data_IF_874546783681
#
_entry.id   IF_874546783681
#
_cell.length_a   1.000
_cell.length_b   1.000
_cell.length_c   1.000
_cell.angle_alpha   90.00
_cell.angle_beta   90.00
_cell.angle_gamma   90.00
#
_symmetry.space_group_name_H-M   'P 1'
#
loop_
_entity.id
_entity.type
_entity.pdbx_description
1 polymer ?
#
# COMPACT_ATOMS: atom_id res chain seq x y z
N UNK A 1 -1.57 -4.59 -5.68
CA UNK A 1 -2.25 -5.64 -5.58
C UNK A 1 -1.41 -6.84 -5.40
N UNK A 2 -1.66 -8.08 -5.23
CA UNK A 2 -0.75 -9.41 -5.20
C UNK A 2 -1.42 -10.35 -5.97
N UNK A 3 -1.39 -10.71 -7.04
CA UNK A 3 -2.00 -11.91 -7.80
C UNK A 3 -2.99 -12.64 -7.24
N UNK A 4 -2.33 -13.33 -6.39
CA UNK A 4 -2.88 -14.57 -5.63
C UNK A 4 -4.03 -14.55 -5.08
N UNK A 5 -3.84 -13.25 -4.03
CA UNK A 5 -5.09 -12.52 -3.35
C UNK A 5 -6.01 -12.11 -4.57
N UNK A 6 -5.92 -11.52 -5.59
CA UNK A 6 -6.77 -11.22 -6.83
C UNK A 6 -7.53 -12.59 -7.41
N UNK A 7 -6.71 -13.62 -7.49
CA UNK A 7 -7.10 -15.11 -7.74
C UNK A 7 -8.30 -15.50 -6.92
N UNK A 8 -7.82 -15.77 -5.39
CA UNK A 8 -8.58 -15.53 -4.15
C UNK A 8 -9.83 -14.95 -3.99
N UNK A 9 -9.72 -13.81 -4.49
CA UNK A 9 -11.26 -13.36 -4.28
C UNK A 9 -12.26 -13.08 -5.30
N UNK A 10 -11.73 -13.50 -6.51
CA UNK A 10 -12.51 -13.48 -8.11
C UNK A 10 -12.40 -15.16 -8.60
N UNK A 11 -12.15 -16.13 -8.12
CA UNK A 11 -12.04 -17.36 -8.38
C UNK A 11 -13.23 -17.68 -8.89
N UNK A 12 -14.57 -17.28 -8.66
CA UNK A 12 -16.46 -18.20 -9.55
C UNK A 12 -15.89 -17.29 -10.62
N UNK A 13 -16.08 -16.42 -10.53
CA UNK A 13 -15.89 -15.25 -11.66
C UNK A 13 -14.40 -16.07 -12.99
N UNK A 14 -13.33 -15.93 -12.56
CA UNK A 14 -12.38 -16.34 -13.28
C UNK A 14 -12.90 -17.61 -14.18
N UNK A 15 -13.26 -18.78 -13.20
CA UNK A 15 -14.23 -19.64 -13.54
C UNK A 15 -15.13 -19.84 -14.77
N UNK A 16 -15.80 -18.43 -14.71
CA UNK A 16 -16.76 -18.01 -15.98
C UNK A 16 -16.34 -17.75 -17.09
N UNK A 17 -15.29 -17.05 -16.90
CA UNK A 17 -14.32 -16.07 -18.06
C UNK A 17 -13.40 -17.44 -19.07
N UNK A 18 -12.77 -18.20 -18.63
CA UNK A 18 -12.16 -19.05 -19.48
C UNK A 18 -11.63 -20.22 -19.04
N UNK A 19 -11.30 -21.08 -19.36
CA UNK A 19 -10.48 -22.67 -19.07
C UNK A 19 -9.22 -22.08 -17.56
N UNK A 20 -8.44 -21.72 -17.89
CA UNK A 20 -7.21 -20.98 -17.62
C UNK A 20 -7.09 -19.53 -17.31
N UNK A 21 -7.03 -19.07 -16.15
CA UNK A 21 -6.73 -17.49 -15.64
C UNK A 21 -5.13 -17.12 -15.14
N UNK A 22 -4.30 -16.25 -16.02
CA UNK A 22 -3.34 -15.97 -14.95
C UNK A 22 -3.83 -14.44 -14.71
N UNK A 23 -2.97 -13.93 -13.49
CA UNK A 23 -3.37 -12.94 -12.80
C UNK A 23 -1.81 -12.45 -12.64
N UNK A 24 -1.17 -11.43 -13.67
CA UNK A 24 0.07 -11.23 -13.57
C UNK A 24 -0.23 -10.21 -12.42
N UNK A 25 1.04 -9.81 -11.58
CA UNK A 25 1.97 -9.40 -10.69
C UNK A 25 3.13 -9.51 -10.31
N UNK A 26 3.98 -8.48 -9.57
CA UNK A 26 5.55 -8.37 -9.45
C UNK A 26 6.11 -8.91 -8.90
N UNK A 27 4.88 -9.19 -7.69
CA UNK A 27 5.61 -9.94 -6.44
C UNK A 27 5.01 -11.36 -6.28
N UNK A 28 3.39 -11.64 -6.65
CA UNK A 28 2.90 -12.84 -6.84
C UNK A 28 1.93 -13.33 -8.11
N UNK A 29 2.65 -13.67 -9.56
CA UNK A 29 1.52 -14.20 -10.36
C UNK A 29 0.69 -15.31 -10.06
N UNK A 30 -0.08 -15.62 -10.50
CA UNK A 30 -1.21 -16.36 -10.13
C UNK A 30 -1.40 -17.01 -11.64
N UNK A 31 -1.81 -18.90 -11.08
CA UNK A 31 -2.20 -19.44 -12.13
C UNK A 31 -3.62 -20.14 -11.67
N UNK A 32 -5.19 -20.59 -12.19
CA UNK A 32 -6.16 -20.66 -11.74
C UNK A 32 -6.36 -22.04 -11.29
N UNK A 33 -5.55 -22.99 -12.40
CA UNK A 33 -5.88 -24.51 -12.27
C UNK A 33 -4.96 -25.01 -11.26
N UNK A 34 -3.95 -24.76 -10.64
CA UNK A 34 -2.52 -25.38 -9.89
C UNK A 34 -3.49 -24.46 -8.48
N UNK A 35 -4.01 -23.03 -8.29
CA UNK A 35 -4.29 -22.33 -6.79
C UNK A 35 -5.19 -23.11 -5.99
N UNK A 36 -5.31 -22.84 -4.92
CA UNK A 36 -6.21 -23.44 -4.13
C UNK A 36 -7.15 -22.84 -4.53
N UNK A 37 -7.67 -21.63 -4.70
CA UNK A 37 -8.71 -21.17 -5.12
C UNK A 37 -9.52 -21.62 -6.49
N UNK A 38 -8.69 -21.73 -7.01
CA UNK A 38 -9.18 -22.19 -8.06
C UNK A 38 -9.28 -23.52 -8.19
N UNK A 39 -8.96 -24.45 -8.15
CA UNK A 39 -9.19 -26.61 -7.26
C UNK A 39 -10.35 -25.69 -6.77
N UNK A 40 -10.73 -25.39 -5.64
CA UNK A 40 -11.70 -24.87 -4.63
C UNK A 40 -12.68 -24.45 -5.48
N UNK A 41 -12.98 -23.70 -6.43
CA UNK A 41 -14.01 -23.35 -7.37
C UNK A 41 -14.42 -24.32 -8.83
N UNK A 42 -13.52 -25.49 -8.67
CA UNK A 42 -13.20 -26.63 -9.68
C UNK A 42 -13.25 -26.35 -10.63
N UNK A 43 -11.67 -25.20 -11.18
CA UNK A 43 -11.14 -25.22 -11.92
C UNK A 43 -10.23 -26.36 -12.37
N UNK A 44 -9.96 -27.23 -13.67
CA UNK A 44 -9.44 -28.19 -13.94
C UNK A 44 -7.91 -28.32 -14.15
N UNK A 45 -7.18 -29.08 -14.21
CA UNK A 45 -5.52 -28.46 -15.01
C UNK A 45 -5.69 -28.43 -16.07
N UNK A 46 -5.03 -27.85 -17.13
CA UNK A 46 -4.69 -26.75 -17.90
C UNK A 46 -3.49 -27.31 -18.69
N UNK A 47 -2.58 -28.05 -17.72
CA UNK A 47 -0.89 -27.79 -18.35
C UNK A 47 -0.35 -26.65 -19.23
N UNK A 48 -0.99 -25.66 -18.24
CA UNK A 48 0.29 -24.14 -18.86
C UNK A 48 1.20 -24.33 -17.63
N UNK A 49 1.97 -23.96 -17.89
CA UNK A 49 3.46 -23.59 -17.17
C UNK A 49 3.46 -22.28 -17.34
N UNK A 50 4.22 -21.64 -16.12
CA UNK A 50 4.95 -19.99 -16.16
C UNK A 50 6.31 -20.12 -15.86
N UNK A 51 6.68 -19.14 -17.19
CA UNK A 51 8.01 -18.52 -16.86
C UNK A 51 9.05 -18.54 -15.42
N UNK A 52 8.09 -17.72 -14.57
CA UNK A 52 8.36 -17.65 -12.95
C UNK A 52 8.49 -18.86 -12.06
N UNK A 53 9.20 -18.62 -11.15
CA UNK A 53 9.84 -19.60 -10.69
C UNK A 53 8.81 -19.78 -9.48
N UNK A 54 7.86 -21.10 -9.45
CA UNK A 54 6.44 -21.25 -8.56
C UNK A 54 6.90 -21.68 -7.07
N UNK A 55 6.54 -21.00 -6.14
CA UNK A 55 6.37 -20.77 -4.76
C UNK A 55 5.31 -21.82 -3.92
N UNK A 56 4.51 -21.81 -4.38
CA UNK A 56 3.26 -22.91 -3.77
C UNK A 56 2.37 -23.41 -5.20
N UNK A 57 1.89 -24.43 -5.29
CA UNK A 57 0.90 -24.41 -6.03
C UNK A 57 0.14 -23.62 -6.97
N UNK A 58 0.18 -23.03 -7.95
CA UNK A 58 -0.77 -22.06 -8.73
C UNK A 58 -0.03 -20.37 -8.08
N UNK A 59 1.09 -20.37 -7.49
CA UNK A 59 1.43 -19.55 -6.66
C UNK A 59 2.65 -18.80 -7.60
N UNK A 60 3.45 -18.00 -7.93
CA UNK A 60 5.02 -17.75 -9.06
C UNK A 60 5.28 -16.63 -8.42
N UNK A 61 6.32 -16.35 -8.02
CA UNK A 61 7.40 -15.30 -7.99
C UNK A 61 7.60 -14.69 -9.40
N UNK A 62 6.75 -13.51 -9.49
CA UNK A 62 7.12 -12.40 -10.58
C UNK A 62 8.37 -11.75 -10.13
N UNK A 63 8.93 -10.94 -11.44
CA UNK A 63 10.07 -9.85 -11.06
C UNK A 63 9.44 -8.63 -11.19
N UNK A 64 10.47 -7.56 -11.39
CA UNK A 64 9.51 -6.54 -11.50
C UNK A 64 10.51 -5.39 -12.58
N UNK A 65 9.31 -5.02 -13.04
CA UNK A 65 9.05 -4.28 -14.44
C UNK A 65 8.66 -2.62 -15.27
N UNK A 66 8.54 -2.59 -16.28
CA UNK A 66 7.76 -1.78 -17.05
C UNK A 66 6.18 -2.49 -17.84
N UNK A 67 6.37 -3.31 -17.75
CA UNK A 67 5.35 -4.32 -18.06
C UNK A 67 3.92 -4.66 -17.74
N UNK A 68 3.61 -5.83 -17.53
CA UNK A 68 2.03 -5.93 -17.74
C UNK A 68 2.20 -6.91 -15.56
N UNK A 69 0.82 -6.17 -15.01
CA UNK A 69 1.30 -6.25 -13.41
C UNK A 69 2.24 -5.69 -12.59
N UNK A 70 3.12 -5.07 -13.60
CA UNK A 70 4.82 -4.10 -12.79
C UNK A 70 5.73 -5.29 -12.88
N UNK A 71 5.51 -6.33 -13.83
CA UNK A 71 6.64 -6.92 -14.12
C UNK A 71 7.58 -6.67 -15.62
N UNK A 72 8.24 -7.63 -15.87
CA UNK A 72 9.37 -7.41 -17.23
C UNK A 72 8.04 -7.81 -18.41
N UNK A 73 7.35 -8.50 -17.76
CA UNK A 73 6.50 -9.33 -19.20
C UNK A 73 5.81 -8.05 -20.14
N UNK A 74 6.15 -7.86 -21.32
CA UNK A 74 5.86 -6.97 -22.61
C UNK A 74 4.59 -7.34 -23.14
N UNK A 75 4.61 -8.65 -23.50
CA UNK A 75 3.65 -9.41 -24.35
C UNK A 75 2.87 -10.63 -23.17
N UNK A 76 1.48 -10.23 -22.83
CA UNK A 76 1.23 -11.19 -22.37
C UNK A 76 1.56 -12.54 -22.30
N UNK A 77 1.52 -13.07 -23.46
CA UNK A 77 2.16 -14.79 -23.57
C UNK A 77 3.16 -15.30 -23.35
N UNK A 78 3.92 -14.46 -22.98
CA UNK A 78 5.33 -14.59 -22.47
C UNK A 78 5.59 -15.13 -21.66
N UNK A 79 4.63 -14.64 -20.29
CA UNK A 79 4.87 -15.46 -18.89
C UNK A 79 4.06 -17.10 -19.48
N UNK A 80 4.03 -17.58 -20.41
CA UNK A 80 3.67 -19.18 -20.21
C UNK A 80 4.86 -19.41 -21.34
N UNK A 81 5.54 -20.14 -20.40
CA UNK A 81 6.94 -21.15 -20.65
C UNK A 81 6.48 -22.31 -21.52
N UNK A 82 5.89 -23.27 -21.42
CA UNK A 82 5.19 -24.00 -22.01
C UNK A 82 3.50 -24.87 -21.45
N UNK A 83 3.07 -25.45 -22.26
CA UNK A 83 1.84 -26.40 -22.40
C UNK A 83 1.93 -27.51 -22.76
N UNK A 84 1.68 -28.74 -21.28
CA UNK A 84 1.61 -29.39 -21.70
C UNK A 84 0.01 -30.55 -22.45
N UNK A 85 0.92 -30.84 -23.35
CA UNK A 85 -0.49 -31.27 -24.69
C UNK A 85 -0.88 -32.36 -24.18
N UNK A 86 -0.27 -32.89 -23.09
CA UNK A 86 -1.55 -34.40 -22.85
C UNK A 86 -2.35 -34.21 -21.70
N UNK A 87 -2.51 -32.83 -20.98
CA UNK A 87 -3.69 -32.06 -20.32
C UNK A 87 -4.04 -31.17 -21.35
N UNK A 88 -3.68 -30.39 -21.84
CA UNK A 88 -4.13 -28.99 -22.71
C UNK A 88 -5.20 -29.42 -23.81
N UNK A 89 -5.92 -28.87 -24.10
CA UNK A 89 -6.90 -29.11 -25.14
C UNK A 89 -7.29 -28.12 -26.21
N UNK A 90 -7.50 -28.58 -27.98
CA UNK A 90 -7.31 -27.53 -28.54
C UNK A 90 -8.89 -27.01 -28.45
N UNK A 91 -9.19 -25.37 -28.40
CA UNK A 91 -10.11 -24.89 -28.37
C UNK A 91 -10.04 -24.18 -26.58
N UNK A 92 -9.18 -24.41 -25.87
CA UNK A 92 -9.10 -23.84 -24.26
C UNK A 92 -8.69 -22.52 -24.68
N UNK A 93 -9.36 -21.69 -23.77
CA UNK A 93 -9.05 -20.34 -23.65
C UNK A 93 -8.24 -20.22 -22.57
N UNK A 94 -7.50 -19.02 -22.61
CA UNK A 94 -6.47 -18.62 -21.73
C UNK A 94 -7.10 -17.39 -21.48
N UNK A 95 -7.12 -16.86 -20.18
CA UNK A 95 -7.34 -15.17 -20.13
C UNK A 95 -6.39 -15.11 -18.98
N UNK A 96 -5.26 -13.84 -19.54
CA UNK A 96 -4.46 -13.34 -18.45
C UNK A 96 -4.79 -11.65 -18.69
N UNK A 97 -4.32 -11.54 -17.23
CA UNK A 97 -5.00 -10.10 -16.84
C UNK A 97 -4.00 -9.90 -15.15
N UNK A 98 -4.43 -8.40 -14.83
CA UNK A 98 -3.41 -7.84 -13.79
C UNK A 98 -4.50 -7.45 -12.82
N UNK A 99 -3.53 -7.48 -11.17
CA UNK A 99 -4.30 -7.20 -10.53
C UNK A 99 -5.03 -5.63 -10.30
N UNK A 100 -5.50 -4.75 -11.15
CA UNK A 100 -5.96 -3.91 -11.07
C UNK A 100 -7.44 -3.94 -12.44
N UNK A 101 -7.12 -5.04 -13.40
CA UNK A 101 -8.40 -5.16 -14.14
C UNK A 101 -8.10 -4.21 -14.88
N UNK A 102 -7.53 -3.54 -15.27
CA UNK A 102 -7.04 -2.27 -16.54
C UNK A 102 -6.53 -2.87 -17.61
N UNK A 103 -6.15 -4.04 -17.73
CA UNK A 103 -5.62 -4.90 -18.88
C UNK A 103 -6.27 -6.40 -18.81
N UNK A 104 -6.34 -6.71 -20.18
CA UNK A 104 -6.61 -8.22 -20.38
C UNK A 104 -6.70 -8.36 -21.71
N UNK A 105 -6.29 -9.83 -21.65
CA UNK A 105 -5.96 -10.42 -23.13
C UNK A 105 -6.44 -11.98 -22.89
N UNK A 106 -7.14 -12.39 -23.77
CA UNK A 106 -7.52 -13.72 -24.33
C UNK A 106 -6.63 -14.44 -25.28
N UNK A 107 -6.67 -15.46 -25.25
CA UNK A 107 -5.92 -16.78 -26.30
C UNK A 107 -6.85 -17.69 -26.03
N UNK A 108 -7.20 -18.46 -27.58
CA UNK A 108 -7.48 -19.50 -27.50
C UNK A 108 -6.46 -20.57 -28.17
N UNK A 109 -5.94 -21.62 -27.72
CA UNK A 109 -5.09 -22.72 -27.85
C UNK A 109 -5.48 -23.78 -29.37
N UNK A 110 -4.65 -23.52 -30.02
CA UNK A 110 -4.68 -23.85 -31.64
C UNK A 110 -4.93 -25.26 -31.24
N UNK A 111 -4.57 -26.32 -32.58
CA UNK A 111 -4.36 -27.52 -33.25
C UNK A 111 -2.93 -27.75 -32.93
N UNK A 112 -2.52 -27.10 -33.76
CA UNK A 112 -0.93 -26.95 -33.64
C UNK A 112 -0.59 -26.79 -32.48
N UNK A 113 -1.21 -26.21 -31.20
CA UNK A 113 -0.55 -25.57 -30.20
C UNK A 113 0.16 -24.37 -29.83
N UNK A 114 -0.07 -23.61 -30.81
CA UNK A 114 -0.02 -22.05 -30.88
C UNK A 114 -1.02 -21.63 -29.98
N UNK A 115 -0.61 -20.22 -29.49
CA UNK A 115 -2.26 -19.71 -28.73
C UNK A 115 -2.53 -18.53 -30.23
N UNK A 116 -3.25 -18.16 -30.40
CA UNK A 116 -4.27 -17.12 -31.04
C UNK A 116 -5.11 -16.36 -30.23
N UNK A 117 -4.54 -15.05 -30.47
CA UNK A 117 -5.40 -14.26 -29.62
C UNK A 117 -6.65 -13.65 -29.91
N UNK A 118 -7.95 -13.91 -29.03
CA UNK A 118 -9.12 -13.72 -29.37
C UNK A 118 -9.88 -12.44 -28.88
N UNK A 119 -10.81 -12.21 -29.14
CA UNK A 119 -11.27 -10.79 -28.60
C UNK A 119 -11.76 -11.44 -26.86
N UNK A 120 -11.85 -10.65 -26.06
CA UNK A 120 -12.70 -10.36 -24.45
C UNK A 120 -13.94 -10.95 -24.59
N UNK A 121 -14.37 -11.92 -23.90
CA UNK A 121 -16.00 -12.71 -24.18
C UNK A 121 -16.33 -11.53 -22.63
N UNK A 122 -17.44 -11.22 -22.64
CA UNK A 122 -17.98 -11.06 -21.66
C UNK A 122 -17.71 -11.23 -20.14
N UNK A 123 -17.84 -12.40 -19.71
CA UNK A 123 -17.39 -12.65 -18.55
C UNK A 123 -15.95 -12.55 -18.16
N UNK A 124 -14.92 -12.38 -19.23
CA UNK A 124 -13.36 -12.08 -18.98
C UNK A 124 -13.69 -9.49 -18.39
N UNK A 125 -14.46 -9.49 -19.57
CA UNK A 125 -14.80 -7.92 -19.42
C UNK A 125 -15.29 -8.15 -17.60
N UNK A 126 -16.73 -8.25 -17.58
CA UNK A 126 -17.15 -8.17 -16.11
C UNK A 126 -16.54 -8.29 -14.81
N UNK A 127 -15.40 -9.56 -14.82
CA UNK A 127 -14.57 -9.59 -14.12
C UNK A 127 -13.40 -8.77 -13.84
N UNK A 128 -13.00 -7.50 -15.11
CA UNK A 128 -11.91 -6.61 -15.37
C UNK A 128 -12.59 -5.48 -14.79
N UNK A 129 -14.05 -5.65 -14.86
CA UNK A 129 -14.82 -4.43 -14.46
C UNK A 129 -14.93 -4.56 -13.04
N UNK A 130 -15.17 -6.07 -12.34
CA UNK A 130 -15.30 -6.21 -10.76
C UNK A 130 -13.93 -5.58 -10.13
N UNK A 131 -13.02 -6.37 -11.00
CA UNK A 131 -11.55 -5.86 -10.14
C UNK A 131 -11.04 -4.77 -10.49
N UNK A 132 -11.63 -3.94 -11.40
CA UNK A 132 -10.98 -2.39 -11.38
C UNK A 132 -11.91 -1.31 -10.56
N UNK A 133 -13.50 -1.50 -10.47
CA UNK A 133 -14.00 -0.81 -9.35
C UNK A 133 -14.11 -1.46 -7.82
N UNK A 134 -13.48 -2.23 -7.76
CA UNK A 134 -12.52 -2.20 -6.31
C UNK A 134 -10.95 -2.24 -5.89
N UNK A 135 -10.36 -1.24 -6.78
CA UNK A 135 -9.02 -1.07 -6.91
C UNK A 135 -9.06 0.73 -6.53
N UNK A 136 -8.58 0.50 -5.40
CA UNK A 136 -7.83 2.05 -5.06
C UNK A 136 -6.51 2.46 -5.30
N UNK A 137 -6.47 3.78 -5.43
CA UNK A 137 -5.47 4.08 -6.13
C UNK A 137 -4.42 4.24 -4.90
N UNK A 138 -3.30 4.07 -5.52
CA UNK A 138 -2.01 3.54 -5.23
C UNK A 138 -1.45 4.85 -4.50
N UNK A 139 -1.19 5.93 -3.71
CA UNK A 139 -0.27 6.82 -2.85
C UNK A 139 0.88 6.03 -2.02
N UNK A 140 1.35 7.22 -1.76
CA UNK A 140 2.91 7.24 -1.08
C UNK A 140 2.58 7.82 0.13
N UNK A 141 2.77 6.91 1.13
CA UNK A 141 2.67 7.50 2.43
C UNK A 141 3.75 7.99 3.15
N UNK A 142 4.27 9.00 3.95
CA UNK A 142 5.48 9.30 4.26
C UNK A 142 5.08 9.63 5.98
N UNK A 143 5.93 9.07 6.70
CA UNK A 143 5.87 9.27 8.45
C UNK A 143 6.73 9.99 8.81
N UNK A 144 7.29 11.04 9.58
CA UNK A 144 8.13 11.56 10.10
C UNK A 144 8.18 11.06 11.29
N UNK A 145 9.34 10.41 11.83
CA UNK A 145 9.78 10.15 13.65
C UNK A 145 10.92 11.02 13.94
N UNK A 146 10.51 11.46 15.04
CA UNK A 146 10.73 12.78 15.99
C UNK A 146 11.33 12.38 16.97
N UNK A 147 12.24 13.09 17.87
CA UNK A 147 12.16 13.07 19.57
C UNK A 147 12.60 14.58 19.59
N UNK A 148 11.79 14.95 21.04
CA UNK A 148 12.22 15.90 21.75
C UNK A 148 13.10 15.57 22.82
N UNK A 149 14.77 15.46 23.20
CA UNK A 149 15.89 15.43 23.96
C UNK A 149 15.50 16.12 25.21
N UNK A 150 16.44 16.63 25.99
CA UNK A 150 16.32 17.17 27.45
C UNK A 150 16.41 18.53 27.18
N UNK A 151 17.38 18.99 26.28
CA UNK A 151 17.87 20.33 25.87
C UNK A 151 16.48 21.05 25.30
N UNK A 152 15.61 20.20 24.40
CA UNK A 152 14.07 21.05 23.56
C UNK A 152 13.37 20.73 24.85
N UNK A 153 13.16 20.42 25.57
CA UNK A 153 12.45 19.84 27.05
C UNK A 153 12.80 21.22 27.72
N UNK A 154 13.37 21.35 28.42
CA UNK A 154 14.34 22.58 28.98
C UNK A 154 13.90 23.69 28.22
N UNK A 155 13.98 24.04 27.14
CA UNK A 155 13.77 25.23 26.62
C UNK A 155 11.85 25.33 26.71
N UNK A 156 11.35 24.70 27.12
CA UNK A 156 10.05 24.66 27.11
C UNK A 156 9.60 24.88 29.04
N UNK A 157 10.27 23.90 29.75
CA UNK A 157 10.09 23.84 31.27
C UNK A 157 10.78 23.61 32.17
N UNK A 158 11.09 24.31 33.26
CA UNK A 158 12.59 24.27 34.35
C UNK A 158 12.51 22.32 34.63
N UNK A 159 11.45 21.74 34.32
CA UNK A 159 11.38 20.24 35.16
C UNK A 159 11.29 19.91 33.67
N UNK A 160 12.15 19.11 32.61
CA UNK A 160 11.37 18.69 31.48
C UNK A 160 10.94 17.19 31.71
N UNK A 161 11.24 16.17 32.95
CA UNK A 161 10.32 15.13 33.00
C UNK A 161 9.17 15.38 33.15
N UNK A 162 8.70 16.59 33.86
CA UNK A 162 6.62 17.09 33.79
C UNK A 162 6.46 17.11 32.72
N UNK A 163 7.13 17.83 31.78
CA UNK A 163 6.59 18.05 30.26
C UNK A 163 6.34 16.53 29.78
N UNK A 164 7.41 15.76 29.85
CA UNK A 164 7.24 14.65 29.40
C UNK A 164 5.90 13.45 29.84
N UNK A 165 5.92 13.52 30.87
CA UNK A 165 4.27 13.21 32.13
C UNK A 165 3.55 13.48 31.78
N UNK A 166 3.08 15.40 31.13
CA UNK A 166 1.89 15.88 31.07
C UNK A 166 1.64 15.36 29.39
N UNK A 167 2.52 15.22 28.87
CA UNK A 167 2.01 14.37 27.04
C UNK A 167 1.66 12.90 27.08
N UNK A 168 2.10 12.13 27.92
CA UNK A 168 1.87 10.86 28.44
C UNK A 168 0.53 10.59 29.02
N UNK A 169 0.23 11.59 29.45
CA UNK A 169 -1.41 12.26 30.17
C UNK A 169 -2.23 13.26 29.69
N UNK A 170 -1.87 13.13 28.62
CA UNK A 170 -2.78 14.37 27.82
C UNK A 170 -3.25 15.50 28.44
N UNK A 171 -2.18 15.90 29.75
CA UNK A 171 -2.44 17.82 30.04
C UNK A 171 -1.51 18.55 28.99
N UNK A 172 -0.93 17.82 27.94
CA UNK A 172 -0.19 19.20 27.12
C UNK A 172 -0.50 18.07 25.60
N UNK A 173 -0.59 18.73 24.58
CA UNK A 173 -1.04 18.06 23.34
C UNK A 173 0.49 18.41 22.38
N UNK A 174 0.46 17.59 22.04
CA UNK A 174 2.12 17.55 20.52
C UNK A 174 1.47 17.34 19.78
N UNK A 175 2.04 18.56 18.96
CA UNK A 175 1.46 18.57 17.53
C UNK A 175 2.87 19.13 16.83
N UNK A 176 2.66 18.40 15.54
CA UNK A 176 4.10 19.09 14.44
C UNK A 176 3.69 20.18 13.38
N UNK A 177 4.09 20.90 13.61
CA UNK A 177 3.67 22.05 12.18
C UNK A 177 1.85 21.93 11.99
N UNK A 178 1.04 21.75 13.21
CA UNK A 178 -0.26 21.56 13.44
C UNK A 178 -1.06 20.43 12.80
N UNK A 179 -0.05 19.33 12.71
CA UNK A 179 -0.59 18.05 12.83
C UNK A 179 -0.66 17.12 13.73
N UNK A 180 -1.47 16.74 14.51
CA UNK A 180 -1.39 16.23 15.41
C UNK A 180 -0.60 14.53 15.37
N UNK A 181 0.14 14.61 16.47
CA UNK A 181 1.54 13.16 16.40
C UNK A 181 1.07 12.42 17.38
N UNK A 182 1.22 10.96 16.48
CA UNK A 182 0.98 10.12 17.28
C UNK A 182 2.41 10.15 18.94
N UNK A 183 2.09 10.01 20.05
CA UNK A 183 3.25 10.03 21.12
C UNK A 183 3.42 8.56 21.00
N UNK A 184 4.82 8.00 20.73
CA UNK A 184 5.33 6.69 21.37
C UNK A 184 5.72 6.61 22.97
N UNK A 185 5.12 4.97 23.04
CA UNK A 185 5.47 4.55 24.32
C UNK A 185 6.64 4.90 25.18
N UNK A 186 7.13 5.11 25.97
CA UNK A 186 8.51 5.02 27.20
C UNK A 186 8.65 6.27 27.82
N UNK A 187 10.10 6.21 28.28
CA UNK A 187 10.36 7.82 29.35
C UNK A 187 10.52 9.16 28.12
N UNK A 188 10.20 9.02 27.02
CA UNK A 188 10.86 10.09 26.14
C UNK A 188 9.60 10.84 25.30
N UNK A 189 10.03 11.88 24.77
CA UNK A 189 8.48 12.37 24.07
C UNK A 189 9.27 12.27 22.30
N UNK A 190 9.23 10.74 22.43
CA UNK A 190 9.23 10.21 20.74
C UNK A 190 7.68 10.02 20.49
N UNK A 191 7.57 10.71 18.68
CA UNK A 191 6.41 10.59 18.23
C UNK A 191 6.81 10.28 16.54
N UNK A 192 5.48 9.92 16.14
CA UNK A 192 5.26 9.97 14.70
C UNK A 192 4.07 10.72 14.46
N UNK A 193 4.47 11.66 13.05
CA UNK A 193 3.54 12.06 12.89
C UNK A 193 3.24 11.94 10.88
N UNK A 194 2.10 11.98 10.45
CA UNK A 194 1.75 11.84 9.07
C UNK A 194 2.23 12.69 8.65
N UNK A 195 3.13 13.08 7.87
CA UNK A 195 3.56 14.23 6.85
C UNK A 195 2.51 14.72 5.81
N UNK A 196 1.47 13.94 5.25
CA UNK A 196 0.83 15.00 4.66
C UNK A 196 -0.30 16.18 5.40
N UNK A 197 -0.21 15.58 6.63
CA UNK A 197 -1.16 16.82 7.78
C UNK A 197 -0.33 17.82 7.96
N UNK A 198 1.05 17.52 7.95
CA UNK A 198 1.83 19.37 8.27
C UNK A 198 1.64 20.18 7.55
N UNK A 199 1.75 21.13 8.16
CA UNK A 199 1.94 22.79 7.48
C UNK A 199 2.98 22.38 6.24
N UNK A 200 2.49 22.43 5.00
CA UNK A 200 3.49 22.53 3.71
C UNK A 200 4.90 23.61 4.13
N UNK A 201 6.18 23.38 3.85
CA UNK A 201 7.40 24.20 4.40
C UNK A 201 7.70 24.29 5.44
N UNK A 202 7.06 23.84 6.56
CA UNK A 202 7.05 23.45 8.60
C UNK A 202 8.33 23.04 8.81
N UNK A 203 8.71 21.91 7.86
CA UNK A 203 10.48 21.47 8.15
C UNK A 203 11.31 22.52 7.49
N UNK A 204 12.19 22.48 8.27
CA UNK A 204 13.80 22.95 7.96
C UNK A 204 14.71 22.25 8.01
N UNK A 205 16.02 22.62 7.29
CA UNK A 205 17.27 22.09 7.44
C UNK A 205 18.62 23.07 7.93
N UNK A 206 19.21 21.81 8.95
CA UNK A 206 20.37 22.79 8.82
C UNK A 206 21.34 22.63 7.81
N UNK A 207 22.66 23.39 7.88
CA UNK A 207 23.56 22.69 6.69
C UNK A 207 24.60 21.67 7.27
N UNK A 208 24.60 21.20 8.10
CA UNK A 208 24.92 19.64 8.84
C UNK A 208 23.49 19.05 8.25
N UNK A 209 23.46 17.92 7.70
CA UNK A 209 21.76 17.35 7.30
C UNK A 209 21.44 16.76 8.92
N UNK A 210 20.47 17.62 8.99
CA UNK A 210 19.75 17.37 9.95
C UNK A 210 18.32 18.17 9.89
N UNK A 211 16.86 17.56 10.40
CA UNK A 211 15.94 17.81 10.10
C UNK A 211 15.46 19.08 11.29
N UNK A 212 15.12 20.00 11.10
CA UNK A 212 14.71 20.98 11.92
C UNK A 212 12.92 20.81 12.48
N UNK A 213 12.71 20.03 13.45
CA UNK A 213 11.20 19.82 13.65
C UNK A 213 10.19 20.98 14.22
N UNK A 214 9.63 20.68 13.58
CA UNK A 214 8.39 22.20 13.97
C UNK A 214 7.60 21.65 15.09
N UNK A 215 8.00 21.74 16.51
CA UNK A 215 7.69 21.14 17.65
C UNK A 215 6.42 22.16 18.05
N UNK A 216 5.17 21.73 18.49
CA UNK A 216 4.30 22.49 19.24
C UNK A 216 3.55 21.99 20.57
N UNK A 217 3.39 22.68 21.80
CA UNK A 217 3.11 21.85 22.67
C UNK A 217 1.88 23.06 22.87
N UNK A 218 0.48 22.47 23.34
CA UNK A 218 0.01 23.51 23.60
C UNK A 218 -1.03 22.84 25.24
N UNK A 219 -1.35 23.59 26.20
CA UNK A 219 -1.71 23.30 27.12
C UNK A 219 -2.44 24.14 27.86
N UNK A 220 -3.35 23.84 29.48
CA UNK A 220 -3.69 25.15 29.81
C UNK A 220 -2.66 25.84 30.80
N UNK A 221 -2.79 27.10 30.77
CA UNK A 221 -2.14 27.73 31.96
C UNK A 221 -1.81 27.86 32.99
N UNK A 222 -2.79 27.08 33.77
CA UNK A 222 -2.70 26.12 34.77
C UNK A 222 -1.86 24.99 35.23
N UNK A 223 -2.00 23.93 34.10
CA UNK A 223 -0.73 23.20 33.91
C UNK A 223 0.63 23.30 33.79
N UNK A 224 0.56 24.41 32.70
CA UNK A 224 1.75 24.74 32.25
C UNK A 224 2.86 25.66 33.52
N UNK A 225 2.47 25.69 34.13
CA UNK A 225 2.61 26.33 35.82
C UNK A 225 3.16 25.33 36.81
N UNK A 226 2.27 24.50 36.75
CA UNK A 226 2.44 23.41 38.13
C UNK A 226 3.81 22.30 37.06
N UNK A 227 3.88 22.30 36.13
CA UNK A 227 4.89 21.33 35.07
C UNK A 227 6.39 22.38 35.81
N UNK A 228 6.56 23.71 35.84
CA UNK A 228 6.95 24.85 36.03
C UNK A 228 7.98 25.32 34.79
N UNK A 229 6.95 25.99 33.72
CA UNK A 229 6.90 26.75 32.54
C UNK A 229 7.82 27.92 33.21
N UNK A 230 8.21 28.31 32.02
CA UNK A 230 9.01 29.75 31.89
C UNK A 230 7.79 30.66 31.99
N UNK A 231 7.05 30.94 32.89
CA UNK A 231 5.98 32.25 32.80
C UNK A 231 6.48 33.42 32.73
N UNK A 232 8.06 33.84 33.41
CA UNK A 232 8.25 34.98 33.03
C UNK A 232 9.01 35.53 31.38
N UNK A 233 8.87 34.70 30.54
CA UNK A 233 8.99 34.89 29.33
C UNK A 233 7.82 34.44 28.62
N UNK A 234 6.56 34.24 29.00
CA UNK A 234 5.09 34.48 27.97
C UNK A 234 5.05 35.27 27.48
N UNK A 235 4.64 35.75 26.43
CA UNK A 235 4.01 36.71 25.34
C UNK A 235 2.78 36.46 25.15
N UNK A 236 1.87 37.53 25.33
CA UNK A 236 0.05 37.44 24.65
C UNK A 236 0.21 36.99 23.17
N UNK A 237 -0.68 36.09 23.46
CA UNK A 237 -1.07 35.80 21.89
C UNK A 237 -2.18 35.28 21.55
N UNK A 238 -3.19 36.06 20.11
CA UNK A 238 -4.33 35.83 19.73
C UNK A 238 -4.24 35.06 18.71
N UNK A 239 -4.63 34.16 19.49
CA UNK A 239 -5.20 32.90 18.12
C UNK A 239 -6.42 33.48 17.05
N UNK A 240 -5.99 33.20 15.75
CA UNK A 240 -6.84 33.07 14.35
C UNK A 240 -7.36 32.00 14.94
N UNK A 241 -9.02 32.11 14.45
CA UNK A 241 -9.71 31.10 14.30
C UNK A 241 -8.98 29.68 13.00
N UNK A 242 -9.04 28.76 12.93
CA UNK A 242 -8.83 27.72 12.26
C UNK A 242 -9.46 28.46 10.99
N UNK A 243 -8.75 28.43 10.12
CA UNK A 243 -9.48 28.45 8.37
C UNK A 243 -10.06 27.15 8.02
N UNK A 244 -11.01 27.34 7.60
CA UNK A 244 -12.02 26.35 7.53
C UNK A 244 -11.52 25.35 6.41
N UNK A 245 -11.09 24.02 7.01
CA UNK A 245 -10.37 23.50 5.27
C UNK A 245 -11.45 23.18 4.13
N UNK A 246 -11.25 23.83 3.31
CA UNK A 246 -12.09 23.99 1.85
C UNK A 246 -11.66 22.51 1.28
N UNK A 247 -12.91 21.66 1.28
CA UNK A 247 -12.66 20.38 0.78
C UNK A 247 -12.04 20.88 -0.86
#
# INVERSE_FOLDING_TARGET
>A
GCGSATMGLFAPLFLEAADEVIVLDSHLTSLMSEHSAGRFVGARPTGVKLRFQMSTPGRYFGDHGRGWGGTSIMDPRDVISDIDRSVAWPGMRIFITQTTGLRGAMFELQDDGSLREIPLNDSAQRVMEVISSNCEPSRVSALYMGGAGGSARAGVVKYPIKLTQAIHSAKANLTIGGAPAFVMPGGGINFMVDVERVKQGAFSWTPTPATICPIEYTMELHDYHEMGGHIEAMKPFKTVAPRALVD
#
